data_IF_587138300969
#
_entry.id   IF_587138300969
#
_cell.length_a   1.000
_cell.length_b   1.000
_cell.length_c   1.000
_cell.angle_alpha   90.00
_cell.angle_beta   90.00
_cell.angle_gamma   90.00
#
_symmetry.space_group_name_H-M   'P 1'
#
loop_
_entity.id
_entity.type
_entity.pdbx_description
1 polymer ?
#
# COMPACT_ATOMS: atom_id res chain seq x y z
N UNK A 1 34.76 -78.46 3.45
CA UNK A 1 35.40 -77.30 2.77
C UNK A 1 34.78 -76.18 1.70
N UNK A 2 34.75 -76.52 0.76
CA UNK A 2 34.14 -76.03 -0.60
C UNK A 2 32.64 -75.18 -0.65
N UNK A 3 31.84 -75.92 -0.01
CA UNK A 3 30.90 -75.09 0.60
C UNK A 3 30.32 -73.74 1.30
N UNK A 4 31.80 -73.94 2.26
CA UNK A 4 32.36 -72.63 3.04
C UNK A 4 31.96 -71.52 3.04
N UNK A 5 33.68 -71.84 2.20
CA UNK A 5 34.10 -70.52 1.22
C UNK A 5 33.20 -70.02 0.22
N UNK A 6 32.12 -70.21 -0.45
CA UNK A 6 31.40 -69.96 -1.56
C UNK A 6 30.14 -69.35 -0.62
N UNK A 7 29.99 -69.38 0.66
CA UNK A 7 28.94 -68.70 1.31
C UNK A 7 29.47 -67.23 2.15
N UNK A 8 31.15 -67.74 2.59
CA UNK A 8 31.54 -66.51 2.80
C UNK A 8 31.93 -65.17 1.66
N UNK A 9 31.62 -65.82 0.32
CA UNK A 9 32.27 -64.83 -0.51
C UNK A 9 30.59 -64.22 -0.93
N UNK A 10 29.90 -64.90 -1.02
CA UNK A 10 28.30 -64.26 -1.20
C UNK A 10 28.44 -63.19 0.05
N UNK A 11 28.23 -63.60 1.51
CA UNK A 11 28.20 -62.55 2.34
C UNK A 11 29.23 -61.44 2.21
N UNK A 12 30.36 -61.58 1.69
CA UNK A 12 31.19 -60.33 1.82
C UNK A 12 30.93 -59.35 0.06
N UNK A 13 30.57 -60.09 -0.97
CA UNK A 13 29.71 -59.29 -2.35
C UNK A 13 28.65 -58.72 -1.36
N UNK A 14 28.05 -58.95 -0.91
CA UNK A 14 26.77 -58.26 -0.40
C UNK A 14 26.93 -56.80 0.36
N UNK A 15 27.81 -57.57 1.26
CA UNK A 15 28.24 -56.22 2.03
C UNK A 15 29.08 -55.31 1.60
N UNK A 16 29.74 -55.29 0.53
CA UNK A 16 30.52 -54.28 -0.25
C UNK A 16 29.46 -53.68 -1.52
N UNK A 17 28.19 -54.50 -1.69
CA UNK A 17 27.47 -53.61 -2.17
C UNK A 17 26.34 -52.60 -1.46
N UNK A 18 26.45 -52.66 0.17
CA UNK A 18 25.53 -51.83 0.76
C UNK A 18 26.49 -50.03 1.05
N UNK A 19 27.65 -50.01 0.98
CA UNK A 19 28.70 -49.05 0.97
C UNK A 19 28.95 -47.90 0.46
N UNK A 20 28.39 -47.94 -0.99
CA UNK A 20 28.64 -46.46 -1.50
C UNK A 20 27.08 -46.48 -2.71
N UNK A 21 26.20 -45.59 -2.05
CA UNK A 21 25.22 -45.36 -2.22
C UNK A 21 24.87 -44.31 -1.25
N UNK A 22 25.48 -43.45 -1.18
CA UNK A 22 25.26 -42.11 -0.36
C UNK A 22 24.85 -41.48 -1.40
N UNK A 23 23.48 -41.28 -2.39
CA UNK A 23 22.94 -40.42 -3.14
C UNK A 23 23.19 -38.73 -2.38
N UNK A 24 23.69 -38.18 -2.39
CA UNK A 24 23.35 -37.00 -2.31
C UNK A 24 23.02 -36.20 -3.17
N UNK A 25 21.30 -36.35 -2.99
CA UNK A 25 19.92 -35.61 -2.86
C UNK A 25 20.40 -34.33 -2.36
N UNK A 26 20.59 -33.61 -2.79
CA UNK A 26 20.47 -32.33 -3.13
C UNK A 26 18.96 -31.97 -2.78
N UNK A 27 18.09 -31.69 -1.73
CA UNK A 27 16.59 -31.87 -1.91
C UNK A 27 16.46 -30.29 -2.45
N UNK A 28 15.84 -30.75 -3.31
CA UNK A 28 15.24 -29.05 -4.41
C UNK A 28 14.93 -27.84 -3.44
N UNK A 29 15.31 -26.51 -3.68
CA UNK A 29 15.51 -26.09 -2.53
C UNK A 29 13.74 -25.57 -2.64
N UNK A 30 12.76 -25.32 -1.24
CA UNK A 30 11.33 -24.80 -0.95
C UNK A 30 11.90 -23.88 -2.10
N UNK A 31 10.78 -23.29 -2.62
CA UNK A 31 9.99 -22.20 -4.12
C UNK A 31 10.25 -21.03 -2.76
N UNK A 32 9.96 -20.82 -1.69
CA UNK A 32 10.30 -19.70 -0.44
C UNK A 32 11.68 -19.55 -0.66
N UNK A 33 12.68 -20.54 -0.44
CA UNK A 33 14.21 -20.17 -0.60
C UNK A 33 14.57 -19.89 -1.79
N UNK A 34 14.05 -20.32 -2.97
CA UNK A 34 14.39 -19.75 -4.09
C UNK A 34 14.63 -18.02 -4.14
N UNK A 35 12.78 -17.95 -3.44
CA UNK A 35 12.79 -16.53 -3.39
C UNK A 35 13.37 -15.37 -2.20
N UNK A 36 14.24 -16.42 -1.72
CA UNK A 36 14.90 -15.10 -0.57
C UNK A 36 15.71 -14.51 -1.13
N UNK A 37 15.76 -13.11 -0.68
CA UNK A 37 16.67 -11.71 -1.00
C UNK A 37 17.83 -12.38 0.29
N UNK A 38 19.06 -12.27 -0.34
CA UNK A 38 20.13 -12.04 0.30
C UNK A 38 20.31 -10.92 1.25
N UNK A 39 20.60 -9.71 0.07
CA UNK A 39 20.61 -8.32 0.87
C UNK A 39 20.20 -7.33 -0.54
N UNK A 40 19.82 -6.61 -0.06
CA UNK A 40 19.43 -5.39 -0.96
C UNK A 40 20.67 -4.35 -1.16
N UNK A 41 21.15 -3.99 -2.58
CA UNK A 41 21.82 -3.22 -2.58
C UNK A 41 21.78 -1.54 -1.76
N UNK A 42 22.59 -0.88 -1.03
CA UNK A 42 22.67 -0.17 -0.33
C UNK A 42 21.87 -0.15 1.00
N UNK A 43 21.37 -1.31 1.30
CA UNK A 43 20.48 -1.48 2.72
C UNK A 43 21.57 -1.69 4.05
N UNK A 44 21.29 -1.10 4.51
CA UNK A 44 21.93 -1.46 6.14
C UNK A 44 21.78 -2.73 6.18
N UNK A 45 22.47 -3.59 6.97
CA UNK A 45 22.32 -4.97 7.59
C UNK A 45 21.35 -4.88 8.20
N UNK A 46 20.37 -5.64 7.91
CA UNK A 46 18.59 -6.40 8.67
C UNK A 46 18.84 -7.78 9.29
N UNK A 47 17.91 -7.99 10.13
CA UNK A 47 18.13 -8.86 10.98
C UNK A 47 16.52 -10.20 10.71
N UNK A 48 15.84 -9.61 9.75
CA UNK A 48 14.62 -9.90 9.37
C UNK A 48 14.76 -10.71 7.79
N UNK A 49 14.33 -11.75 7.93
CA UNK A 49 13.86 -12.60 6.46
C UNK A 49 13.03 -11.68 5.36
N UNK A 50 13.85 -11.31 4.33
CA UNK A 50 12.90 -11.32 3.19
C UNK A 50 13.21 -11.96 1.98
N UNK A 51 11.89 -11.90 1.10
CA UNK A 51 11.65 -12.64 -0.28
C UNK A 51 10.69 -12.18 -1.20
N UNK A 52 11.52 -12.01 -2.20
CA UNK A 52 10.36 -11.67 -3.47
C UNK A 52 10.75 -12.71 -4.77
N UNK A 53 9.45 -12.63 -5.28
CA UNK A 53 9.59 -13.64 -6.34
C UNK A 53 8.02 -13.32 -7.31
N UNK A 54 7.14 -14.42 -8.03
CA UNK A 54 5.94 -14.39 -8.56
C UNK A 54 5.47 -15.18 -8.03
N UNK A 55 3.92 -15.08 -7.78
CA UNK A 55 2.57 -16.12 -7.59
C UNK A 55 1.68 -15.49 -8.76
N UNK A 56 1.89 -17.24 -9.70
CA UNK A 56 1.10 -17.19 -10.72
C UNK A 56 -0.47 -16.97 -10.44
N UNK A 57 -1.23 -15.98 -10.75
CA UNK A 57 -2.45 -15.64 -10.63
C UNK A 57 -3.13 -16.27 -12.09
N UNK A 58 -3.03 -16.57 -13.10
CA UNK A 58 -3.47 -17.13 -13.85
C UNK A 58 -2.35 -17.75 -15.25
N UNK A 59 -2.62 -19.14 -15.32
CA UNK A 59 -1.43 -20.19 -16.09
C UNK A 59 -1.59 -19.33 -17.79
N UNK A 60 -3.16 -19.65 -18.18
CA UNK A 60 -3.19 -19.83 -19.73
C UNK A 60 -2.68 -18.19 -20.58
N UNK A 61 -3.21 -17.09 -19.96
CA UNK A 61 -2.25 -15.78 -20.00
C UNK A 61 -1.02 -15.56 -19.43
N UNK A 62 -0.03 -16.73 -18.92
CA UNK A 62 0.60 -16.34 -18.70
C UNK A 62 1.16 -14.92 -17.02
N UNK A 63 0.00 -14.81 -16.42
CA UNK A 63 -0.51 -13.63 -15.25
C UNK A 63 -0.36 -14.24 -13.96
N UNK A 64 1.20 -13.38 -13.83
CA UNK A 64 1.66 -13.52 -12.07
C UNK A 64 1.50 -12.25 -11.58
N UNK A 65 1.70 -12.31 -10.21
CA UNK A 65 1.86 -10.57 -9.59
C UNK A 65 3.06 -10.78 -8.76
N UNK A 66 3.94 -9.69 -8.73
CA UNK A 66 5.66 -9.60 -7.88
C UNK A 66 4.61 -9.64 -6.43
N UNK A 67 5.61 -10.15 -5.59
CA UNK A 67 5.21 -10.34 -4.30
C UNK A 67 6.75 -9.83 -3.35
N UNK A 68 6.64 -9.30 -2.63
CA UNK A 68 7.78 -8.66 -1.28
C UNK A 68 6.75 -8.81 -0.27
N UNK A 69 8.17 -10.37 0.70
CA UNK A 69 7.60 -10.69 1.94
C UNK A 69 9.15 -10.20 2.78
N UNK A 70 8.81 -9.68 4.27
CA UNK A 70 9.21 -9.36 5.13
C UNK A 70 8.98 -9.74 6.16
N UNK A 71 9.52 -11.07 7.11
CA UNK A 71 8.86 -11.12 8.29
C UNK A 71 9.57 -10.51 9.52
N UNK A 72 8.60 -10.90 10.55
CA UNK A 72 9.29 -9.83 11.97
C UNK A 72 10.34 -10.16 12.28
N UNK A 73 11.00 -9.71 13.18
CA UNK A 73 12.48 -9.65 13.72
C UNK A 73 12.28 -10.42 15.10
N UNK A 74 10.86 -10.85 15.22
CA UNK A 74 10.88 -11.70 16.48
C UNK A 74 9.70 -11.97 16.61
N UNK A 75 9.73 -13.86 16.54
CA UNK A 75 8.66 -15.06 16.41
C UNK A 75 7.51 -14.81 15.38
N UNK A 76 8.07 -14.70 14.05
CA UNK A 76 7.58 -14.56 13.28
C UNK A 76 6.22 -15.55 12.17
N UNK A 77 6.85 -16.40 12.95
CA UNK A 77 5.92 -17.57 13.48
C UNK A 77 4.78 -17.76 14.32
N UNK A 78 4.56 -16.89 14.79
CA UNK A 78 3.36 -16.20 16.24
C UNK A 78 3.20 -14.90 15.36
N UNK A 79 3.46 -14.29 14.22
CA UNK A 79 2.89 -12.86 14.35
C UNK A 79 1.47 -13.19 12.78
N UNK A 80 0.70 -12.12 13.19
CA UNK A 80 -0.17 -12.02 12.02
C UNK A 80 -0.08 -11.85 10.55
N UNK A 81 0.49 -12.27 9.56
CA UNK A 81 0.47 -11.67 8.13
C UNK A 81 -0.47 -10.55 7.62
N UNK A 82 0.71 -9.65 7.09
CA UNK A 82 -0.02 -8.32 6.82
C UNK A 82 -0.01 -8.67 5.58
N UNK A 83 -1.38 -8.28 4.71
CA UNK A 83 -1.28 -8.23 3.11
C UNK A 83 -1.53 -6.94 2.68
N UNK A 84 -0.25 -5.74 2.08
CA UNK A 84 -0.54 -4.48 1.75
C UNK A 84 -0.78 -4.20 0.53
N UNK A 85 -1.77 -3.49 0.02
CA UNK A 85 -2.12 -3.12 -1.17
C UNK A 85 -2.18 -1.41 -1.62
N UNK A 86 -1.32 -1.33 -2.50
CA UNK A 86 -1.84 0.41 -2.89
C UNK A 86 -2.92 0.50 -3.97
N UNK A 87 -3.41 1.48 -3.63
CA UNK A 87 -4.88 1.65 -4.67
C UNK A 87 -4.42 2.17 -6.40
N UNK A 88 -5.24 3.54 -6.43
CA UNK A 88 -5.13 4.26 -8.03
C UNK A 88 -4.56 3.73 -8.89
N UNK A 89 -5.81 2.72 -9.59
CA UNK A 89 -5.78 1.50 -10.69
C UNK A 89 -4.24 1.20 -11.14
N UNK A 90 -3.77 0.38 -11.00
CA UNK A 90 -2.29 0.06 -11.61
C UNK A 90 -0.63 0.46 -10.64
N UNK A 91 -0.96 0.76 -9.09
CA UNK A 91 -0.02 1.18 -8.65
C UNK A 91 0.45 -0.42 -7.60
N UNK A 92 1.77 -0.45 -7.33
CA UNK A 92 2.49 -1.25 -6.99
C UNK A 92 2.56 -1.04 -5.28
N UNK A 93 2.58 -1.81 -4.56
CA UNK A 93 2.74 -2.18 -3.50
C UNK A 93 4.29 -1.89 -3.20
N UNK A 94 5.31 -1.97 -3.81
CA UNK A 94 6.74 -1.64 -3.07
C UNK A 94 7.25 -0.30 -3.53
N UNK A 95 6.68 0.56 -4.58
CA UNK A 95 6.90 2.09 -4.50
C UNK A 95 6.01 2.86 -4.72
N UNK A 96 7.14 4.38 -4.06
CA UNK A 96 5.84 6.00 -4.32
C UNK A 96 6.40 6.25 -5.73
N UNK A 97 5.26 6.37 -6.06
CA UNK A 97 4.97 7.34 -7.19
C UNK A 97 3.82 8.13 -7.88
N UNK A 98 3.81 9.03 -8.63
CA UNK A 98 2.56 9.88 -8.87
C UNK A 98 1.91 9.29 -10.43
N UNK A 99 0.46 9.11 -10.34
CA UNK A 99 -0.20 9.41 -11.53
C UNK A 99 -1.41 9.31 -11.15
N UNK A 100 -2.40 10.23 -11.15
CA UNK A 100 -3.75 10.33 -11.98
C UNK A 100 -4.08 9.40 -12.63
N UNK A 101 -5.17 8.12 -12.29
CA UNK A 101 -6.21 7.82 -12.54
C UNK A 101 -7.67 7.87 -11.72
N UNK A 102 -9.00 8.28 -11.71
CA UNK A 102 -9.72 8.20 -11.22
C UNK A 102 -10.31 6.67 -11.72
N UNK A 103 -10.91 5.44 -10.97
CA UNK A 103 -11.65 4.39 -11.54
C UNK A 103 -11.66 3.11 -10.74
N UNK A 104 -13.04 3.54 -9.90
CA UNK A 104 -13.50 2.24 -9.33
C UNK A 104 -13.03 1.19 -8.11
N UNK A 105 -13.48 1.16 -7.16
CA UNK A 105 -14.07 0.27 -5.80
C UNK A 105 -12.62 -0.02 -5.24
N UNK A 106 -12.91 -0.19 -3.93
CA UNK A 106 -12.02 -0.50 -2.89
C UNK A 106 -11.79 -2.35 -3.05
N UNK A 107 -10.67 -2.43 -3.67
CA UNK A 107 -10.28 -3.90 -3.91
C UNK A 107 -10.01 -4.25 -2.41
N UNK A 108 -9.52 -3.70 -1.29
CA UNK A 108 -9.68 -4.55 -0.30
C UNK A 108 -10.50 -5.35 0.09
N UNK A 109 -11.87 -4.35 0.51
CA UNK A 109 -13.33 -4.98 0.76
C UNK A 109 -13.70 -6.24 -0.23
N UNK A 110 -13.54 -6.11 -1.46
CA UNK A 110 -13.93 -6.65 -2.57
C UNK A 110 -12.64 -8.13 -2.70
N UNK A 111 -11.60 -8.14 -1.76
CA UNK A 111 -10.88 -9.57 -1.92
C UNK A 111 -10.88 -9.66 -0.50
N UNK A 112 -11.55 -9.27 0.68
CA UNK A 112 -11.86 -9.71 1.82
C UNK A 112 -13.04 -10.61 1.78
N UNK A 113 -14.12 -10.06 0.74
CA UNK A 113 -15.31 -10.55 0.31
C UNK A 113 -15.38 -12.18 -0.34
N UNK A 114 -13.89 -11.88 -1.27
CA UNK A 114 -14.20 -13.01 -2.20
C UNK A 114 -12.93 -14.40 -1.43
N UNK A 115 -11.98 -13.76 -0.88
CA UNK A 115 -11.54 -14.45 0.66
C UNK A 115 -12.91 -15.45 1.41
N UNK A 116 -13.75 -14.54 2.00
CA UNK A 116 -14.85 -15.11 2.65
C UNK A 116 -15.91 -16.09 2.31
N UNK A 117 -16.03 -15.66 0.67
CA UNK A 117 -16.72 -16.77 -0.68
C UNK A 117 -15.86 -17.91 -0.70
N UNK A 118 -14.36 -17.74 -0.86
CA UNK A 118 -13.86 -18.66 -1.11
C UNK A 118 -13.52 -20.02 0.22
N UNK A 119 -13.48 -18.99 1.17
CA UNK A 119 -13.90 -20.14 2.62
C UNK A 119 -14.97 -20.70 2.83
N UNK A 120 -15.74 -20.20 2.51
CA UNK A 120 -17.25 -20.84 2.29
C UNK A 120 -17.23 -22.20 1.61
N UNK A 121 -16.69 -22.20 0.60
CA UNK A 121 -16.70 -23.68 -0.05
C UNK A 121 -15.52 -24.70 0.20
N UNK A 122 -14.89 -24.49 1.54
CA UNK A 122 -14.07 -25.50 1.79
C UNK A 122 -14.42 -26.00 2.90
N UNK A 123 -14.16 -27.35 3.18
CA UNK A 123 -14.92 -28.19 4.43
C UNK A 123 -13.74 -27.62 5.69
N UNK A 124 -12.32 -27.08 5.44
CA UNK A 124 -11.58 -26.57 6.15
C UNK A 124 -11.04 -25.41 5.46
N UNK A 125 -11.18 -24.24 5.86
CA UNK A 125 -10.65 -23.20 5.58
C UNK A 125 -9.09 -22.77 5.39
N UNK A 126 -8.74 -22.19 4.42
CA UNK A 126 -6.98 -22.18 4.37
C UNK A 126 -6.82 -20.69 4.64
N UNK A 127 -7.79 -19.96 4.40
CA UNK A 127 -7.18 -18.33 4.71
C UNK A 127 -7.68 -17.95 5.59
N UNK A 128 -7.01 -17.86 7.21
CA UNK A 128 -7.94 -17.44 8.46
C UNK A 128 -8.23 -15.95 8.63
N UNK A 129 -8.83 -15.42 7.06
CA UNK A 129 -8.83 -13.84 7.10
C UNK A 129 -9.60 -12.94 8.93
N UNK A 130 -8.57 -12.02 9.57
CA UNK A 130 -9.11 -11.31 11.03
C UNK A 130 -9.95 -10.18 10.47
N UNK A 131 -10.25 -9.57 9.03
CA UNK A 131 -10.51 -7.73 9.26
C UNK A 131 -9.58 -7.42 7.91
N UNK A 132 -9.86 -6.35 7.92
CA UNK A 132 -8.94 -5.18 6.69
C UNK A 132 -8.80 -4.22 7.21
N UNK A 133 -7.81 -3.41 6.69
CA UNK A 133 -8.10 -1.99 7.33
C UNK A 133 -7.53 -1.12 5.90
N UNK A 134 -7.99 0.08 5.79
CA UNK A 134 -7.99 0.57 4.57
C UNK A 134 -7.99 2.23 5.12
N UNK A 135 -6.77 3.09 4.28
CA UNK A 135 -6.21 4.41 4.27
C UNK A 135 -6.60 5.08 3.38
N UNK A 136 -7.41 6.26 3.26
CA UNK A 136 -7.77 6.93 2.44
C UNK A 136 -7.77 6.76 0.98
N UNK A 137 -8.97 5.78 0.80
CA UNK A 137 -8.91 5.07 -0.11
C UNK A 137 -10.61 5.56 -1.07
N UNK A 138 -10.86 5.42 -1.85
CA UNK A 138 -12.07 5.55 -2.89
C UNK A 138 -13.36 4.68 -2.42
N UNK A 139 -14.61 5.10 -1.43
CA UNK A 139 -15.27 3.84 -1.16
C UNK A 139 -16.60 4.07 -2.16
N UNK A 140 -16.95 5.25 -2.17
CA UNK A 140 -17.88 5.79 -3.39
C UNK A 140 -17.81 7.27 -4.09
N UNK A 141 -17.65 6.97 -5.10
CA UNK A 141 -17.46 8.21 -6.36
C UNK A 141 -18.52 9.55 -6.00
N UNK A 142 -19.17 9.32 -5.59
CA UNK A 142 -20.28 10.78 -5.71
C UNK A 142 -20.10 10.95 -3.87
N UNK A 143 -19.99 10.73 -3.10
CA UNK A 143 -19.52 11.04 -1.62
C UNK A 143 -17.93 10.83 -1.70
N UNK A 144 -17.05 10.68 -2.61
CA UNK A 144 -15.68 11.11 -2.68
C UNK A 144 -15.72 12.49 -3.74
N UNK A 145 -16.13 12.37 -4.46
CA UNK A 145 -15.71 14.10 -5.57
C UNK A 145 -16.28 15.10 -4.47
N UNK A 146 -17.87 14.87 -4.09
CA UNK A 146 -18.37 15.71 -3.19
C UNK A 146 -17.27 16.08 -1.70
N UNK A 147 -16.84 15.65 -1.02
CA UNK A 147 -15.93 15.72 0.09
C UNK A 147 -15.08 15.97 -0.53
N UNK A 148 -13.63 15.93 -1.42
CA UNK A 148 -12.75 16.48 -2.32
C UNK A 148 -13.14 17.95 -2.56
N UNK A 149 -14.00 18.56 -3.20
CA UNK A 149 -14.57 19.49 -4.06
C UNK A 149 -14.88 20.57 -2.24
N UNK A 150 -15.33 19.91 -1.14
CA UNK A 150 -15.83 20.59 0.07
C UNK A 150 -14.60 20.67 0.99
N UNK A 151 -13.78 19.74 1.13
CA UNK A 151 -12.52 20.31 1.63
C UNK A 151 -11.55 21.15 0.86
N UNK A 152 -11.52 21.72 -0.44
CA UNK A 152 -10.79 22.38 -1.45
C UNK A 152 -11.29 23.42 -0.89
N UNK A 153 -12.20 23.86 -0.45
CA UNK A 153 -13.17 24.87 -0.15
C UNK A 153 -13.15 25.39 1.38
N UNK A 154 -13.25 24.29 2.61
CA UNK A 154 -13.24 24.38 3.25
C UNK A 154 -11.54 25.28 3.91
N UNK A 155 -10.59 24.47 3.24
CA UNK A 155 -9.24 24.84 3.29
C UNK A 155 -8.72 26.11 2.50
N UNK A 156 -9.66 26.82 2.24
CA UNK A 156 -9.68 28.15 1.09
C UNK A 156 -8.64 27.95 0.00
N UNK A 157 -8.43 26.42 -0.69
CA UNK A 157 -7.79 26.29 -1.83
C UNK A 157 -9.06 26.85 -3.02
N UNK A 158 -10.32 27.11 -2.71
CA UNK A 158 -10.82 26.80 -3.91
C UNK A 158 -12.04 28.41 -3.45
N UNK A 159 -12.23 29.30 -4.35
CA UNK A 159 -12.98 30.16 -3.64
C UNK A 159 -14.51 29.74 -3.56
N UNK A 160 -15.68 30.42 -2.96
CA UNK A 160 -16.86 30.63 -3.12
C UNK A 160 -17.81 30.51 -4.48
N UNK A 161 -16.94 30.90 -5.19
CA UNK A 161 -17.54 30.93 -6.66
C UNK A 161 -17.17 29.84 -6.96
N UNK A 162 -16.30 29.36 -7.15
CA UNK A 162 -16.01 27.59 -7.44
C UNK A 162 -16.42 26.80 -6.78
N UNK A 163 -16.55 26.62 -5.86
CA UNK A 163 -17.51 25.31 -4.97
C UNK A 163 -18.74 25.75 -5.40
N UNK A 164 -19.50 27.09 -5.10
CA UNK A 164 -20.55 26.79 -5.60
C UNK A 164 -20.96 26.49 -7.38
N UNK A 165 -19.63 26.77 -8.00
CA UNK A 165 -19.92 26.47 -9.86
C UNK A 165 -19.80 25.00 -9.98
N UNK A 166 -18.88 24.48 -9.43
CA UNK A 166 -18.82 23.13 -9.29
C UNK A 166 -20.09 22.23 -8.91
N UNK A 167 -20.50 22.64 -7.83
CA UNK A 167 -21.68 21.93 -7.11
C UNK A 167 -23.11 22.52 -8.16
N UNK A 168 -22.80 23.23 -8.94
CA UNK A 168 -24.25 23.74 -9.83
C UNK A 168 -24.29 22.80 -11.08
N UNK A 169 -22.66 22.74 -11.68
CA UNK A 169 -22.46 22.35 -12.72
C UNK A 169 -22.25 20.83 -13.06
N UNK A 170 -22.18 19.80 -12.02
CA UNK A 170 -21.98 18.92 -11.86
C UNK A 170 -23.08 17.99 -11.10
N UNK A 171 -23.62 16.96 -12.13
CA UNK A 171 -24.13 15.73 -11.27
C UNK A 171 -23.84 14.91 -10.63
N UNK A 172 -22.89 14.75 -9.55
CA UNK A 172 -21.94 13.53 -8.98
C UNK A 172 -22.48 12.38 -8.81
N UNK A 173 -23.84 12.06 -9.37
CA UNK A 173 -24.71 10.85 -9.21
C UNK A 173 -24.25 10.23 -10.53
N UNK A 174 -24.10 10.73 -11.63
CA UNK A 174 -24.02 10.49 -12.80
C UNK A 174 -22.76 10.18 -13.98
N UNK A 175 -22.18 9.18 -14.10
CA UNK A 175 -20.83 9.42 -14.32
C UNK A 175 -20.93 10.31 -15.85
N UNK A 176 -21.78 10.47 -16.55
CA UNK A 176 -21.92 11.21 -17.78
C UNK A 176 -21.94 12.41 -17.59
N UNK A 177 -22.20 12.96 -16.45
CA UNK A 177 -22.43 14.27 -16.47
C UNK A 177 -20.92 14.53 -15.89
N UNK A 178 -19.86 13.96 -15.22
CA UNK A 178 -18.39 14.27 -15.53
C UNK A 178 -17.72 14.84 -16.78
N UNK A 179 -18.56 14.07 -17.65
CA UNK A 179 -18.06 14.13 -19.02
C UNK A 179 -18.87 15.43 -19.87
N UNK A 180 -19.73 15.70 -19.14
CA UNK A 180 -20.36 17.26 -19.83
C UNK A 180 -19.20 18.24 -19.81
N UNK A 181 -19.68 19.48 -20.88
CA UNK A 181 -18.29 20.51 -20.72
C UNK A 181 -18.72 22.00 -19.80
N UNK A 182 -19.83 21.75 -19.05
CA UNK A 182 -19.98 22.77 -18.17
C UNK A 182 -19.50 21.99 -16.87
N UNK A 183 -19.49 20.86 -16.58
CA UNK A 183 -18.62 20.31 -15.44
C UNK A 183 -17.28 20.04 -15.45
N UNK A 184 -16.82 19.58 -16.72
CA UNK A 184 -15.41 19.80 -17.16
C UNK A 184 -14.79 21.16 -16.23
N UNK A 185 -15.61 22.33 -17.19
CA UNK A 185 -14.65 23.92 -17.04
C UNK A 185 -15.34 24.39 -15.81
N UNK A 186 -16.07 23.71 -15.08
CA UNK A 186 -16.53 24.59 -13.46
C UNK A 186 -15.02 23.36 -12.91
N UNK A 187 -14.88 21.89 -12.71
CA UNK A 187 -13.86 21.26 -12.07
C UNK A 187 -12.65 22.39 -12.44
N UNK A 188 -12.25 22.29 -13.76
CA UNK A 188 -10.81 22.96 -14.40
C UNK A 188 -10.71 24.18 -13.34
N UNK A 189 -11.23 25.51 -13.60
CA UNK A 189 -11.34 26.34 -13.31
C UNK A 189 -11.41 26.27 -11.19
N UNK A 190 -11.54 25.03 -11.06
CA UNK A 190 -11.43 25.17 -9.72
C UNK A 190 -10.34 24.58 -9.30
N UNK A 191 -9.48 23.50 -10.40
CA UNK A 191 -8.35 23.03 -10.09
C UNK A 191 -7.41 24.01 -10.68
N UNK A 192 -8.00 25.02 -11.04
CA UNK A 192 -6.72 26.25 -11.58
C UNK A 192 -6.49 27.30 -10.37
N UNK A 193 -7.60 27.09 -9.35
CA UNK A 193 -7.41 28.26 -8.28
C UNK A 193 -6.44 27.28 -7.02
N UNK A 194 -6.43 26.09 -7.10
CA UNK A 194 -5.36 25.72 -6.15
C UNK A 194 -3.69 25.86 -6.44
N UNK A 195 -3.45 26.15 -7.93
CA UNK A 195 -2.24 26.49 -7.84
C UNK A 195 -1.26 25.80 -7.64
N UNK A 196 -0.18 25.94 -7.32
CA UNK A 196 1.30 24.92 -7.38
C UNK A 196 1.48 24.25 -5.60
N UNK A 197 0.37 23.47 -5.22
CA UNK A 197 0.44 22.91 -3.71
C UNK A 197 0.34 21.25 -4.04
N UNK A 198 0.92 20.90 -2.95
CA UNK A 198 0.77 19.01 -2.99
C UNK A 198 -0.15 18.55 -2.85
N UNK A 199 -1.00 18.38 -3.57
CA UNK A 199 -2.50 17.47 -3.44
C UNK A 199 -2.68 16.66 -2.47
N UNK A 200 -1.91 16.05 -2.19
CA UNK A 200 -1.52 14.73 -1.22
C UNK A 200 -1.21 15.13 0.14
N UNK A 201 -0.51 16.58 -0.03
CA UNK A 201 -0.43 16.98 1.45
C UNK A 201 -0.29 18.75 1.47
N UNK A 202 -1.14 19.55 1.80
CA UNK A 202 -1.71 20.87 1.66
C UNK A 202 -0.68 21.52 2.34
N UNK A 203 -0.10 20.97 3.56
CA UNK A 203 1.04 21.64 4.01
C UNK A 203 2.87 21.72 3.60
N UNK A 204 2.49 20.55 2.85
CA UNK A 204 4.75 19.85 2.19
C UNK A 204 4.54 20.77 1.33
N UNK A 205 5.97 21.46 0.95
CA UNK A 205 6.35 21.98 -0.16
C UNK A 205 5.91 20.81 -1.23
N UNK A 206 5.55 21.33 -2.40
CA UNK A 206 5.82 20.61 -4.01
C UNK A 206 7.34 20.02 -3.89
N UNK A 207 7.04 19.62 -4.74
CA UNK A 207 8.71 18.49 -5.75
C UNK A 207 9.36 19.20 -6.13
N UNK A 208 8.59 20.27 -6.91
CA UNK A 208 9.41 21.39 -7.69
C UNK A 208 9.67 22.41 -6.93
N UNK A 209 9.16 22.88 -5.91
CA UNK A 209 9.68 23.72 -4.36
C UNK A 209 10.68 23.54 -4.08
N UNK A 210 10.97 21.97 -3.31
CA UNK A 210 12.22 21.23 -2.89
C UNK A 210 13.07 20.90 -3.35
N UNK A 211 13.20 21.27 -5.14
CA UNK A 211 14.97 20.94 -5.82
C UNK A 211 14.72 22.37 -6.41
N UNK A 212 14.43 23.66 -6.09
CA UNK A 212 15.20 24.88 -6.51
C UNK A 212 16.02 25.04 -5.45
N UNK A 213 17.46 25.06 -5.62
CA UNK A 213 17.85 25.45 -4.77
C UNK A 213 18.07 27.23 -4.22
N UNK A 214 17.30 27.80 -5.13
CA UNK A 214 16.91 29.53 -4.69
C UNK A 214 16.56 29.83 -3.59
N UNK A 215 15.46 28.63 -3.48
CA UNK A 215 14.50 28.70 -1.82
C UNK A 215 16.17 28.87 -1.06
N UNK A 216 16.36 30.09 -0.36
CA UNK A 216 17.37 30.02 0.73
C UNK A 216 16.07 29.74 2.28
N UNK A 217 16.15 28.90 2.92
CA UNK A 217 15.61 28.46 4.10
C UNK A 217 14.97 30.25 4.31
N UNK A 218 13.74 29.86 4.96
CA UNK A 218 13.01 31.33 5.57
C UNK A 218 13.26 30.99 7.32
N UNK A 219 14.13 31.66 7.13
CA UNK A 219 14.86 31.85 8.83
C UNK A 219 14.10 32.45 9.69
N UNK A 220 12.98 31.90 10.02
CA UNK A 220 12.42 32.27 11.13
C UNK A 220 13.10 32.17 12.64
N UNK A 221 13.44 33.75 12.93
CA UNK A 221 14.67 33.92 14.02
C UNK A 221 13.63 33.51 14.89
N UNK A 222 14.18 32.40 16.00
CA UNK A 222 14.09 32.42 17.81
C UNK A 222 12.54 31.58 17.38
N UNK A 223 12.19 31.29 17.24
CA UNK A 223 10.80 30.37 17.39
C UNK A 223 11.71 28.78 17.88
N UNK A 224 11.10 28.41 19.20
CA UNK A 224 11.69 27.11 19.92
C UNK A 224 11.11 25.81 19.24
N UNK A 225 10.56 25.60 18.22
CA UNK A 225 9.41 24.92 17.54
C UNK A 225 10.22 23.80 16.88
N UNK A 226 11.46 23.97 17.23
CA UNK A 226 12.64 23.02 16.59
C UNK A 226 12.73 21.51 16.75
N UNK A 227 11.31 21.01 17.04
CA UNK A 227 11.03 19.73 17.02
C UNK A 227 11.16 19.01 15.58
N UNK A 228 11.82 17.78 15.49
CA UNK A 228 11.64 17.00 14.53
C UNK A 228 10.38 16.65 14.45
N UNK A 229 9.60 17.24 13.36
CA UNK A 229 8.72 16.41 12.77
C UNK A 229 9.24 15.42 11.73
N UNK A 230 8.58 14.47 11.24
CA UNK A 230 9.17 13.70 10.18
C UNK A 230 9.34 14.36 9.19
N UNK A 231 10.74 14.84 8.13
CA UNK A 231 10.48 15.59 7.11
C UNK A 231 10.39 14.97 5.66
N UNK A 232 8.76 15.29 5.87
CA UNK A 232 8.01 14.68 4.32
C UNK A 232 8.87 14.83 3.60
N UNK A 233 9.29 13.96 2.54
CA UNK A 233 10.34 14.18 1.35
C UNK A 233 9.00 14.11 0.00
N UNK A 234 9.01 15.31 -0.25
CA UNK A 234 8.06 14.84 -1.42
C UNK A 234 8.86 14.02 -3.13
N UNK A 235 10.01 14.07 -2.81
CA UNK A 235 11.38 13.41 -3.83
C UNK A 235 11.50 12.31 -2.95
N UNK A 236 11.00 11.56 -2.33
CA UNK A 236 11.13 9.81 -1.90
C UNK A 236 10.58 8.98 -3.07
N UNK A 237 9.70 8.99 -3.39
CA UNK A 237 9.42 8.88 -4.70
C UNK A 237 10.25 8.74 -5.98
N UNK A 238 11.13 9.47 -6.32
CA UNK A 238 11.58 9.59 -7.31
C UNK A 238 13.08 9.04 -6.81
N UNK A 239 13.61 8.91 -5.56
CA UNK A 239 14.49 8.22 -5.08
C UNK A 239 14.14 6.62 -5.11
N UNK A 240 12.58 5.90 -4.84
CA UNK A 240 12.19 5.04 -5.18
C UNK A 240 12.69 4.32 -6.41
N UNK A 241 11.61 5.44 -7.52
CA UNK A 241 11.85 4.68 -8.86
C UNK A 241 13.76 4.84 -9.64
N UNK A 242 14.14 5.74 -8.49
CA UNK A 242 15.62 5.49 -9.10
C UNK A 242 16.31 4.56 -8.80
N UNK A 243 16.16 3.99 -7.56
CA UNK A 243 15.88 2.66 -6.84
C UNK A 243 15.72 1.13 -7.31
N UNK A 244 14.65 1.40 -7.62
CA UNK A 244 13.97 -0.13 -8.29
C UNK A 244 14.34 -0.14 -9.55
N UNK A 245 14.21 0.73 -10.14
CA UNK A 245 14.72 0.67 -11.78
C UNK A 245 16.62 0.40 -12.20
N UNK A 246 17.46 -0.37 -10.84
CA UNK A 246 18.63 -0.26 -11.15
C UNK A 246 18.61 -1.96 -11.34
N UNK A 247 19.47 -2.50 -11.87
CA UNK A 247 19.91 -3.67 -12.35
C UNK A 247 19.87 -5.28 -11.21
N UNK A 248 21.36 -4.64 -10.17
CA UNK A 248 21.42 -5.17 -9.14
C UNK A 248 20.51 -5.39 -8.24
N UNK A 249 19.74 -3.91 -8.24
CA UNK A 249 18.02 -3.91 -7.07
C UNK A 249 17.07 -4.95 -7.89
N UNK A 250 17.13 -5.19 -8.63
CA UNK A 250 16.08 -5.83 -9.84
C UNK A 250 16.66 -7.51 -9.68
N UNK A 251 17.81 -7.56 -9.66
CA UNK A 251 18.23 -8.93 -9.64
C UNK A 251 18.21 -9.35 -8.14
N UNK A 252 18.74 -8.61 -7.30
CA UNK A 252 18.45 -8.89 -5.81
C UNK A 252 17.11 -9.19 -5.24
N UNK A 253 16.18 -8.45 -6.27
CA UNK A 253 14.60 -8.56 -5.72
C UNK A 253 14.01 -9.91 -6.93
N UNK A 254 15.24 -11.04 -7.47
CA UNK A 254 14.25 -11.59 -8.16
C UNK A 254 13.08 -10.76 -9.61
N UNK A 255 13.11 -9.80 -10.32
CA UNK A 255 12.34 -9.13 -10.52
C UNK A 255 12.61 -8.32 -12.14
N UNK A 256 12.10 -8.40 -12.66
CA UNK A 256 11.68 -8.18 -14.57
C UNK A 256 11.26 -7.08 -14.60
N UNK A 257 11.59 -6.17 -14.06
CA UNK A 257 10.99 -4.66 -13.72
C UNK A 257 9.63 -4.20 -13.24
N UNK A 258 9.72 -3.23 -12.02
CA UNK A 258 8.95 -3.44 -10.80
C UNK A 258 7.70 -2.24 -10.78
N UNK A 259 8.21 -1.13 -11.06
CA UNK A 259 8.28 0.02 -10.42
C UNK A 259 6.59 1.32 -11.30
N UNK A 260 5.69 1.01 -10.41
CA UNK A 260 4.61 2.63 -11.05
C UNK A 260 3.57 2.43 -9.58
N UNK A 261 3.80 3.62 -8.87
CA UNK A 261 2.60 4.58 -8.19
C UNK A 261 2.30 3.41 -6.76
N UNK A 262 1.66 4.28 -5.97
CA UNK A 262 1.45 5.39 -5.69
C UNK A 262 0.80 5.34 -3.73
N UNK A 263 0.14 5.85 -2.82
CA UNK A 263 0.37 6.63 -1.49
C UNK A 263 -1.58 6.69 -0.67
N UNK A 264 -1.57 6.98 0.18
CA UNK A 264 -2.55 7.30 0.83
C UNK A 264 -2.69 8.09 2.40
N UNK A 265 -3.27 8.72 3.22
CA UNK A 265 -3.26 9.50 4.75
C UNK A 265 -3.98 10.94 4.36
N UNK A 266 -3.62 11.68 5.62
CA UNK A 266 -4.69 12.68 6.35
C UNK A 266 -4.69 14.29 5.78
N UNK A 267 -3.72 14.79 5.06
CA UNK A 267 -3.72 16.07 5.04
C UNK A 267 -4.42 15.94 3.85
N UNK A 268 -4.72 15.43 2.89
CA UNK A 268 -4.94 14.61 1.44
C UNK A 268 -6.08 15.39 1.23
N UNK A 269 -5.86 16.03 -0.06
CA UNK A 269 -7.16 16.59 -1.04
C UNK A 269 -7.33 15.79 -2.13
N UNK A 270 -7.23 14.81 -2.07
CA UNK A 270 -7.24 13.79 -3.20
C UNK A 270 -8.63 12.78 -2.55
N UNK A 271 -8.36 12.19 -1.64
CA UNK A 271 -9.19 11.34 -0.57
C UNK A 271 -9.13 11.55 0.75
N UNK A 272 -10.09 13.29 1.47
CA UNK A 272 -9.58 13.46 2.54
C UNK A 272 -10.84 12.80 3.10
N UNK A 273 -10.62 12.96 4.64
CA UNK A 273 -11.17 13.31 5.65
C UNK A 273 -13.28 12.92 5.73
N UNK A 274 -13.18 14.66 4.67
CA UNK A 274 -14.55 15.13 4.88
C UNK A 274 -15.46 13.93 3.66
N UNK A 275 -15.04 12.99 2.45
CA UNK A 275 -14.82 12.36 1.90
C UNK A 275 -15.18 10.46 2.52
N UNK A 276 -14.24 10.17 3.09
CA UNK A 276 -14.36 9.45 3.99
C UNK A 276 -16.05 9.41 4.70
N UNK A 277 -15.86 10.87 5.38
CA UNK A 277 -16.87 10.56 6.76
C UNK A 277 -18.57 10.59 5.86
N UNK A 278 -18.35 11.50 4.91
CA UNK A 278 -19.67 11.51 3.94
C UNK A 278 -20.20 10.02 3.63
N UNK A 279 -19.23 9.53 3.08
CA UNK A 279 -19.21 7.54 2.63
C UNK A 279 -19.78 7.08 3.87
N UNK A 280 -19.54 6.97 4.93
CA UNK A 280 -19.87 6.21 6.21
C UNK A 280 -21.24 6.53 6.77
N UNK A 281 -21.60 7.97 6.49
CA UNK A 281 -22.92 8.10 6.88
C UNK A 281 -23.61 7.48 6.21
N UNK A 282 -23.80 6.95 5.06
CA UNK A 282 -24.95 6.37 4.03
C UNK A 282 -24.66 5.06 3.60
N UNK A 283 -23.37 4.31 4.62
CA UNK A 283 -23.64 2.87 5.39
C UNK A 283 -24.65 2.86 6.32
N UNK A 284 -25.59 3.85 6.76
CA UNK A 284 -26.40 3.22 7.81
C UNK A 284 -25.35 2.51 9.12
N UNK A 285 -24.60 2.23 9.47
CA UNK A 285 -23.89 1.55 10.17
C UNK A 285 -24.34 2.24 11.57
N UNK A 286 -25.04 1.40 12.52
CA UNK A 286 -25.13 1.61 14.18
C UNK A 286 -23.71 1.99 14.92
N UNK A 287 -23.80 3.18 15.23
CA UNK A 287 -22.77 3.84 16.17
C UNK A 287 -22.78 2.86 17.21
N UNK A 288 -21.52 2.39 17.96
CA UNK A 288 -20.83 2.20 19.03
C UNK A 288 -20.24 3.04 20.24
N UNK A 289 -19.68 3.57 20.00
CA UNK A 289 -18.93 4.94 20.61
C UNK A 289 -18.62 6.45 19.21
N UNK A 290 -19.34 7.11 20.01
CA UNK A 290 -19.15 8.53 19.20
C UNK A 290 -18.14 9.14 19.02
N UNK A 291 -17.72 9.85 18.19
CA UNK A 291 -16.94 10.62 17.89
C UNK A 291 -15.75 11.35 19.30
N UNK A 292 -14.20 10.48 19.10
CA UNK A 292 -13.37 10.91 20.35
C UNK A 292 -12.32 10.75 19.83
N UNK A 293 -11.34 11.89 20.73
CA UNK A 293 -9.98 11.95 20.49
C UNK A 293 -8.95 11.03 20.86
N UNK A 294 -8.09 10.46 19.85
CA UNK A 294 -6.56 9.67 20.82
C UNK A 294 -5.49 10.31 20.85
N UNK A 295 -4.87 9.89 22.05
CA UNK A 295 -3.70 9.94 22.20
C UNK A 295 -3.04 9.31 21.94
N UNK A 296 -1.30 10.07 21.94
CA UNK A 296 0.06 9.60 21.83
C UNK A 296 1.13 10.93 22.33
N UNK A 297 1.88 10.52 23.40
CA UNK A 297 2.71 11.48 23.33
C UNK A 297 2.19 12.56 24.67
N UNK A 298 1.20 12.52 25.28
CA UNK A 298 -0.21 13.75 25.97
C UNK A 298 -0.01 14.47 24.45
N UNK A 299 -0.29 14.39 23.50
CA UNK A 299 -0.99 15.12 22.42
C UNK A 299 -1.96 14.33 21.31
N UNK A 300 -3.06 14.95 21.24
CA UNK A 300 -3.98 14.36 20.43
C UNK A 300 -3.60 13.98 19.01
N UNK A 301 -3.57 13.11 18.65
CA UNK A 301 -3.14 11.77 17.33
C UNK A 301 -3.63 12.06 16.32
N UNK A 302 -5.26 12.12 16.90
CA UNK A 302 -6.60 11.97 15.88
C UNK A 302 -7.48 12.01 16.59
N UNK A 303 -8.75 11.80 15.84
CA UNK A 303 -9.76 11.05 16.56
C UNK A 303 -10.71 10.22 16.13
N UNK A 304 -11.68 9.36 16.67
CA UNK A 304 -11.84 7.89 16.19
C UNK A 304 -13.43 7.93 16.54
N UNK A 305 -14.22 7.01 15.64
CA UNK A 305 -15.68 6.71 15.72
C UNK A 305 -15.44 5.34 15.41
N UNK A 306 -16.72 4.60 16.38
CA UNK A 306 -16.73 3.17 16.40
C UNK A 306 -18.29 2.71 16.31
N UNK A 307 -18.16 2.09 14.60
CA UNK A 307 -19.59 1.32 14.72
C UNK A 307 -19.65 -0.36 14.71
N UNK A 308 -20.46 -1.11 14.62
CA UNK A 308 -20.84 -2.23 14.94
C UNK A 308 -19.48 -3.42 14.55
N UNK A 309 -19.52 -2.71 13.37
CA UNK A 309 -17.97 -4.09 13.03
C UNK A 309 -17.28 -2.94 11.77
N UNK A 310 -17.11 -2.07 12.16
CA UNK A 310 -16.21 -0.93 11.74
C UNK A 310 -15.41 0.02 12.67
N UNK A 311 -14.32 0.68 12.86
CA UNK A 311 -13.65 2.07 13.30
C UNK A 311 -12.96 2.87 12.57
N UNK A 312 -13.77 3.90 12.14
CA UNK A 312 -13.02 4.83 11.69
C UNK A 312 -12.47 5.68 12.76
N UNK A 313 -10.98 6.26 11.73
CA UNK A 313 -9.88 7.59 12.54
C UNK A 313 -9.08 7.56 11.67
N UNK A 314 -9.04 9.09 12.08
CA UNK A 314 -7.85 10.11 11.50
C UNK A 314 -6.46 10.08 12.34
N UNK A 315 -5.52 10.91 11.43
CA UNK A 315 -4.28 10.77 11.97
C UNK A 315 -3.73 12.22 11.86
N UNK A 316 -3.85 13.01 12.59
CA UNK A 316 -3.48 14.60 12.26
C UNK A 316 -2.54 14.82 12.22
N UNK A 317 -2.90 15.53 10.72
CA UNK A 317 -1.13 16.37 10.40
C UNK A 317 -0.20 15.30 9.29
N UNK A 318 -0.92 13.60 9.23
CA UNK A 318 -0.16 12.77 8.20
C UNK A 318 -0.43 13.50 6.85
N UNK A 319 0.18 13.41 5.82
CA UNK A 319 0.80 13.48 4.57
C UNK A 319 -0.93 12.48 4.12
N UNK A 320 -0.57 12.94 2.62
CA UNK A 320 -1.46 11.20 1.96
C UNK A 320 -0.52 10.26 1.97
N UNK A 321 0.56 9.89 3.22
CA UNK A 321 1.18 9.06 3.72
C UNK A 321 1.80 9.06 5.19
#
# INVERSE_FOLDING_TARGET
MVFQSVVLFLFMSLLIFSSTITTAIAALPKQQELDRISALPGQPPVTFSQFSGYVTVNEQPGRALFYWLTEATAFPEKKPLVLWLNGGPGCSSVALEHRRKLGHLGLTGLLAEKIVEYNKALLQPILNLKGFIVGNAVFDNYYDEIGTIEYWWSHSMISDTRYRSVLKNCNFKVVESERSQPCKQAKYHAITELGNIDEYSIYTPTWLASHDNTMSPIRFKNTLLRRRLSEYDPCSANYAEKYYNRLEVQKAMHANCLVRHCSSGDTDAVVPVTATGLSLSHLNLTIKTLWYPWNEDNQVGGWTEVYDQLTFATVRGAGHK
#
